data_IF_383778259804
#
_entry.id   IF_383778259804
#
_cell.length_a   1.000
_cell.length_b   1.000
_cell.length_c   1.000
_cell.angle_alpha   90.00
_cell.angle_beta   90.00
_cell.angle_gamma   90.00
#
_symmetry.space_group_name_H-M   'P 1'
#
loop_
_entity.id
_entity.type
_entity.pdbx_description
1 polymer ?
#
# COMPACT_ATOMS: atom_id res chain seq x y z
N UNK A 1 -18.97 -35.99 -59.66
CA UNK A 1 -19.18 -35.82 -58.29
C UNK A 1 -18.04 -34.41 -57.82
N UNK A 2 -18.43 -34.03 -57.06
CA UNK A 2 -17.62 -32.58 -56.48
C UNK A 2 -16.52 -32.62 -55.98
N UNK A 3 -15.90 -31.51 -56.29
CA UNK A 3 -14.47 -31.38 -55.20
C UNK A 3 -14.61 -30.68 -54.64
N UNK A 4 -13.82 -30.79 -53.64
CA UNK A 4 -14.07 -29.43 -52.63
C UNK A 4 -13.21 -28.35 -52.94
N UNK A 5 -14.22 -26.72 -52.11
CA UNK A 5 -12.98 -25.97 -52.28
C UNK A 5 -13.19 -25.01 -50.74
N UNK A 6 -12.38 -25.27 -49.61
CA UNK A 6 -12.47 -24.58 -48.72
C UNK A 6 -12.15 -22.90 -48.96
N UNK A 7 -12.56 -21.88 -48.78
CA UNK A 7 -12.25 -20.75 -49.03
C UNK A 7 -12.03 -20.24 -47.61
N UNK A 8 -10.27 -20.31 -47.39
CA UNK A 8 -9.72 -19.88 -46.21
C UNK A 8 -10.12 -17.96 -46.44
N UNK A 9 -11.04 -17.98 -44.92
CA UNK A 9 -11.29 -16.60 -44.72
C UNK A 9 -9.89 -15.78 -43.92
N UNK A 10 -9.14 -15.23 -44.42
CA UNK A 10 -8.50 -14.59 -43.43
C UNK A 10 -8.60 -13.02 -42.96
N UNK A 11 -9.21 -13.60 -41.48
CA UNK A 11 -9.50 -12.44 -40.85
C UNK A 11 -7.87 -11.11 -40.19
N UNK A 12 -7.74 -10.16 -40.92
CA UNK A 12 -6.89 -9.13 -40.53
C UNK A 12 -6.98 -8.59 -39.23
N UNK A 13 -6.57 -8.50 -38.15
CA UNK A 13 -7.00 -7.88 -36.68
C UNK A 13 -6.35 -6.64 -36.83
N UNK A 14 -6.84 -5.54 -36.55
CA UNK A 14 -6.49 -4.12 -37.15
C UNK A 14 -5.65 -4.28 -34.97
N UNK A 15 -4.17 -4.24 -35.39
CA UNK A 15 -3.35 -3.73 -34.01
C UNK A 15 -3.52 -2.42 -33.71
N UNK A 16 -4.38 -2.47 -32.34
CA UNK A 16 -4.33 -1.24 -32.09
C UNK A 16 -3.50 -0.82 -31.54
N UNK A 17 -2.34 0.40 -31.45
CA UNK A 17 -1.18 0.53 -31.24
C UNK A 17 -1.60 1.40 -29.80
N UNK A 18 -1.23 1.14 -28.52
CA UNK A 18 -1.33 1.92 -27.32
C UNK A 18 -0.27 2.76 -27.25
N UNK A 19 -1.38 4.06 -27.64
CA UNK A 19 0.20 5.25 -26.76
C UNK A 19 0.58 5.39 -25.31
N UNK A 20 1.33 4.65 -25.40
CA UNK A 20 2.38 4.81 -24.30
C UNK A 20 2.82 6.66 -23.64
N UNK A 21 1.55 6.78 -22.68
CA UNK A 21 2.14 8.24 -22.21
C UNK A 21 2.81 8.06 -21.48
N UNK A 22 4.27 8.98 -21.36
CA UNK A 22 5.09 9.02 -20.37
C UNK A 22 5.02 10.41 -19.92
N UNK A 23 5.00 10.72 -18.04
CA UNK A 23 4.61 11.32 -17.65
C UNK A 23 6.30 11.79 -16.94
N UNK A 24 6.79 12.88 -17.97
CA UNK A 24 7.83 13.46 -17.44
C UNK A 24 7.97 14.48 -16.65
N UNK A 25 8.96 13.82 -15.25
CA UNK A 25 9.07 14.67 -13.93
C UNK A 25 10.50 15.29 -14.30
N UNK A 26 10.13 16.81 -13.73
CA UNK A 26 11.37 17.45 -13.41
C UNK A 26 11.85 17.73 -12.48
N UNK A 27 12.96 18.31 -11.89
CA UNK A 27 13.56 18.48 -11.03
C UNK A 27 14.10 20.08 -10.52
N UNK A 28 13.56 21.08 -10.09
CA UNK A 28 13.95 22.25 -9.84
C UNK A 28 14.45 22.41 -8.85
N UNK A 29 15.91 23.24 -8.26
CA UNK A 29 16.22 23.67 -7.12
C UNK A 29 16.37 24.74 -7.49
N UNK A 30 15.73 25.61 -6.35
CA UNK A 30 15.59 27.32 -6.44
C UNK A 30 17.17 27.75 -5.54
N UNK A 31 17.74 28.24 -6.84
CA UNK A 31 18.80 29.13 -6.59
C UNK A 31 19.35 29.73 -5.20
N UNK A 32 17.67 30.54 -4.76
CA UNK A 32 18.09 31.68 -3.79
C UNK A 32 17.82 30.91 -2.16
N UNK A 33 17.09 29.66 -2.56
CA UNK A 33 16.49 29.08 -1.27
C UNK A 33 16.94 27.75 -0.79
N UNK A 34 17.33 26.92 -1.74
CA UNK A 34 17.66 26.08 -2.29
C UNK A 34 16.83 24.53 -1.91
N UNK A 35 15.50 25.03 -2.45
CA UNK A 35 14.59 23.89 -2.04
C UNK A 35 14.57 23.12 -3.45
N UNK A 36 13.83 21.87 -2.95
CA UNK A 36 13.62 20.97 -4.35
C UNK A 36 12.46 20.77 -4.99
N UNK A 37 11.91 21.18 -5.87
CA UNK A 37 10.64 21.09 -6.14
C UNK A 37 10.42 19.96 -7.40
N UNK A 38 9.56 19.09 -7.19
CA UNK A 38 9.48 17.92 -8.77
C UNK A 38 8.00 18.26 -9.14
N UNK A 39 8.18 18.91 -10.23
CA UNK A 39 7.21 18.85 -11.78
C UNK A 39 7.19 18.62 -12.66
N UNK A 40 5.21 18.24 -13.00
CA UNK A 40 5.28 17.51 -13.91
C UNK A 40 5.66 18.68 -15.48
N UNK A 41 5.76 19.90 -15.11
CA UNK A 41 6.27 20.88 -16.31
C UNK A 41 7.50 21.45 -16.36
N UNK A 42 7.79 21.57 -17.76
CA UNK A 42 9.12 22.35 -18.26
C UNK A 42 9.22 23.00 -18.13
N UNK A 43 10.49 23.83 -16.96
CA UNK A 43 10.88 25.21 -16.36
C UNK A 43 11.73 25.65 -17.02
N UNK A 44 12.39 27.01 -16.75
CA UNK A 44 13.52 27.30 -16.84
C UNK A 44 14.57 27.21 -15.92
N UNK A 45 16.18 26.31 -16.06
CA UNK A 45 16.64 25.43 -14.80
C UNK A 45 16.04 24.15 -14.06
N UNK A 46 15.24 23.65 -14.50
CA UNK A 46 14.77 22.41 -13.99
C UNK A 46 15.43 21.75 -15.00
N UNK A 47 16.30 20.62 -14.09
CA UNK A 47 16.18 19.30 -14.73
C UNK A 47 15.64 18.16 -14.94
N UNK A 48 15.81 17.39 -16.02
CA UNK A 48 14.75 16.13 -16.70
C UNK A 48 15.07 15.12 -15.83
N UNK A 49 14.54 14.19 -15.24
CA UNK A 49 14.80 13.07 -14.50
C UNK A 49 14.48 11.89 -15.37
N UNK A 50 15.13 11.04 -15.49
CA UNK A 50 14.53 9.58 -16.28
C UNK A 50 14.53 8.48 -14.95
N UNK A 51 12.98 8.23 -14.79
CA UNK A 51 12.73 7.37 -13.57
C UNK A 51 13.23 6.27 -13.56
N UNK A 52 14.01 5.51 -14.72
CA UNK A 52 14.96 4.65 -14.42
C UNK A 52 16.17 4.66 -14.78
N UNK A 53 16.53 6.04 -13.97
CA UNK A 53 18.17 5.72 -13.39
C UNK A 53 18.08 6.27 -12.16
N UNK A 54 17.38 7.47 -11.81
CA UNK A 54 17.35 7.93 -10.29
C UNK A 54 16.46 7.31 -9.00
N UNK A 55 15.60 6.30 -9.76
CA UNK A 55 14.79 5.45 -8.58
C UNK A 55 15.82 4.38 -8.04
N UNK A 56 16.02 4.26 -6.66
CA UNK A 56 16.68 3.84 -6.14
C UNK A 56 15.31 2.38 -6.09
N UNK A 57 15.24 1.80 -6.68
CA UNK A 57 14.75 -0.18 -6.94
C UNK A 57 14.89 -0.27 -5.07
N UNK A 58 13.78 -0.59 -4.17
CA UNK A 58 13.58 -0.96 -3.14
C UNK A 58 13.72 -2.65 -3.59
N UNK A 59 14.67 -3.34 -3.55
CA UNK A 59 14.27 -4.73 -3.67
C UNK A 59 13.15 -5.57 -2.82
N UNK A 60 11.83 -5.39 -3.40
CA UNK A 60 11.05 -6.12 -2.89
C UNK A 60 11.32 -7.88 -2.72
N UNK A 61 11.81 -8.25 -1.91
CA UNK A 61 12.34 -9.74 -1.98
C UNK A 61 13.65 -9.85 -0.57
N UNK A 62 12.86 -10.16 0.04
CA UNK A 62 13.58 -10.72 1.42
C UNK A 62 14.22 -12.84 1.18
N UNK A 63 15.57 -12.13 0.40
CA UNK A 63 16.51 -13.24 0.35
C UNK A 63 17.90 -12.50 0.24
N UNK A 64 18.28 -12.80 1.55
CA UNK A 64 19.37 -12.58 1.91
C UNK A 64 20.22 -13.55 1.10
N UNK A 65 21.26 -13.43 -0.25
CA UNK A 65 22.51 -13.71 -0.96
C UNK A 65 23.90 -13.56 -0.11
N UNK A 66 23.94 -14.27 0.00
CA UNK A 66 25.15 -14.39 0.59
C UNK A 66 26.24 -15.11 -0.28
N UNK A 67 26.84 -13.85 -1.15
CA UNK A 67 28.08 -14.20 -1.50
C UNK A 67 28.50 -13.93 -2.79
N UNK A 68 28.91 -12.60 -2.32
CA UNK A 68 29.67 -11.96 -3.81
C UNK A 68 30.51 -10.35 -3.10
N UNK A 69 31.80 -10.92 -2.46
CA UNK A 69 31.92 -9.25 -2.35
C UNK A 69 32.56 -8.52 -4.12
N UNK A 70 31.33 -7.86 -4.14
CA UNK A 70 31.50 -6.49 -5.07
C UNK A 70 32.57 -5.62 -4.44
N UNK A 71 33.52 -5.53 -4.94
CA UNK A 71 34.65 -4.57 -4.12
C UNK A 71 33.64 -2.78 -5.46
N UNK A 72 32.87 -1.92 -4.88
CA UNK A 72 31.94 -1.35 -5.34
C UNK A 72 33.55 0.22 -4.57
N UNK A 73 33.76 0.41 -5.92
CA UNK A 73 34.76 1.82 -5.72
C UNK A 73 33.95 3.05 -5.87
N UNK A 74 32.87 2.98 -4.50
CA UNK A 74 32.64 4.37 -4.08
C UNK A 74 33.46 5.57 -4.77
N UNK A 75 33.11 5.85 -6.14
CA UNK A 75 33.04 7.23 -6.51
C UNK A 75 32.56 8.39 -5.79
N UNK A 76 33.29 8.92 -4.73
CA UNK A 76 33.06 10.13 -4.05
C UNK A 76 32.27 10.99 -4.72
N UNK A 77 31.33 11.21 -5.09
CA UNK A 77 30.31 11.92 -5.48
C UNK A 77 30.35 13.59 -4.39
N UNK A 78 31.30 13.94 -4.83
CA UNK A 78 31.96 14.99 -3.60
C UNK A 78 30.90 16.38 -3.63
N UNK A 79 29.77 16.70 -4.50
CA UNK A 79 28.82 17.83 -4.13
C UNK A 79 27.36 17.36 -3.93
N UNK A 80 26.87 16.74 -3.25
CA UNK A 80 25.88 16.53 -2.20
C UNK A 80 25.68 15.82 -0.88
N UNK A 81 26.65 16.30 -0.21
CA UNK A 81 26.98 16.47 1.60
C UNK A 81 25.91 17.08 1.72
N UNK A 82 24.41 16.89 2.06
CA UNK A 82 23.61 16.81 3.16
C UNK A 82 23.67 15.34 3.82
N UNK A 83 24.14 15.30 4.73
CA UNK A 83 23.40 13.58 5.48
C UNK A 83 22.08 13.84 5.31
N UNK A 84 21.53 13.21 4.88
CA UNK A 84 19.84 13.15 5.16
C UNK A 84 19.39 13.37 6.56
N UNK A 85 18.85 14.65 6.00
CA UNK A 85 18.66 15.71 7.36
C UNK A 85 18.01 14.72 8.56
N UNK A 86 19.39 14.59 9.93
CA UNK A 86 18.65 13.70 10.48
C UNK A 86 17.33 14.10 11.77
N UNK A 87 16.19 13.83 11.31
CA UNK A 87 15.28 14.50 12.70
C UNK A 87 15.48 14.55 14.04
N UNK A 88 15.63 15.60 14.11
CA UNK A 88 15.72 15.83 15.87
C UNK A 88 15.39 14.18 16.92
N UNK A 89 15.94 13.55 17.39
CA UNK A 89 15.28 12.62 18.32
C UNK A 89 14.21 12.73 19.20
N UNK A 90 14.36 14.39 19.84
CA UNK A 90 12.95 14.77 20.54
C UNK A 90 12.12 14.93 19.61
N UNK A 91 12.29 15.47 18.35
CA UNK A 91 10.96 15.43 17.30
C UNK A 91 10.34 14.07 16.75
N UNK A 92 11.52 12.84 16.83
CA UNK A 92 11.08 11.60 16.49
C UNK A 92 10.15 11.06 17.80
N UNK A 93 10.54 11.32 19.26
CA UNK A 93 10.06 10.71 20.27
C UNK A 93 8.38 11.19 20.23
N UNK A 94 8.57 12.43 20.13
CA UNK A 94 7.43 13.16 19.91
C UNK A 94 6.30 12.63 18.93
N UNK A 95 6.59 12.75 17.95
CA UNK A 95 5.71 11.39 16.45
C UNK A 95 5.24 10.12 17.40
N UNK A 96 6.56 9.49 17.82
CA UNK A 96 5.86 8.17 18.24
C UNK A 96 5.24 7.65 19.62
N UNK A 97 5.64 9.15 20.09
CA UNK A 97 4.21 9.51 21.33
C UNK A 97 2.58 9.47 20.89
N UNK A 98 2.69 10.73 19.96
CA UNK A 98 1.88 10.87 19.22
C UNK A 98 0.88 9.54 18.71
N UNK A 99 1.68 9.00 17.72
CA UNK A 99 1.56 7.48 17.21
C UNK A 99 1.16 6.56 18.12
N UNK A 100 1.64 6.67 18.86
CA UNK A 100 1.03 5.43 20.23
C UNK A 100 -0.53 5.87 20.58
N UNK A 101 -0.37 7.10 21.47
CA UNK A 101 -1.77 7.42 21.47
C UNK A 101 -2.81 7.45 20.67
N UNK A 102 -2.76 7.36 19.65
CA UNK A 102 -3.78 7.16 18.31
C UNK A 102 -4.02 5.98 18.21
N UNK A 103 -3.01 5.13 17.93
CA UNK A 103 -3.19 3.55 18.04
C UNK A 103 -4.07 3.04 19.58
N UNK A 104 -3.28 3.30 20.58
CA UNK A 104 -4.23 3.22 21.40
C UNK A 104 -5.42 3.12 21.38
N UNK A 105 -5.97 4.33 21.03
CA UNK A 105 -7.51 4.82 21.07
C UNK A 105 -8.21 4.31 20.04
N UNK A 106 -7.67 3.65 18.75
CA UNK A 106 -8.11 3.28 17.85
C UNK A 106 -8.35 1.67 18.10
N UNK A 107 -7.19 1.17 19.35
CA UNK A 107 -7.15 -0.23 19.79
C UNK A 107 -8.91 -0.21 21.00
N UNK A 108 -8.68 0.69 21.69
CA UNK A 108 -9.81 0.90 22.45
C UNK A 108 -11.35 0.78 21.86
N UNK A 109 -11.46 1.45 21.04
CA UNK A 109 -12.27 1.45 19.91
C UNK A 109 -13.00 0.27 19.51
N UNK A 110 -11.97 -0.29 18.80
CA UNK A 110 -12.38 -1.63 17.92
C UNK A 110 -12.26 -2.93 18.78
N UNK A 111 -11.56 -3.12 19.82
CA UNK A 111 -12.14 -3.84 21.14
C UNK A 111 -13.46 -3.34 21.19
N UNK A 112 -13.99 -2.40 21.30
CA UNK A 112 -15.60 -2.36 21.70
C UNK A 112 -16.48 -3.10 20.86
N UNK A 113 -15.88 -2.49 19.62
CA UNK A 113 -16.85 -2.89 18.58
C UNK A 113 -16.69 -4.75 18.24
N UNK A 114 -15.89 -4.88 18.80
CA UNK A 114 -15.77 -6.69 18.54
C UNK A 114 -15.79 -6.90 19.83
N UNK A 115 -16.29 -6.25 21.14
CA UNK A 115 -17.21 -7.14 21.97
C UNK A 115 -18.95 -6.99 21.39
N UNK A 116 -19.11 -5.88 20.63
CA UNK A 116 -20.90 -5.47 19.97
C UNK A 116 -21.12 -6.70 19.44
N UNK A 117 -19.76 -6.81 18.21
CA UNK A 117 -19.77 -7.70 16.96
C UNK A 117 -20.05 -9.26 17.89
N UNK A 118 -19.38 -9.81 18.69
CA UNK A 118 -19.54 -11.42 19.72
C UNK A 118 -20.61 -11.08 20.65
N UNK A 119 -21.42 -10.21 20.75
CA UNK A 119 -22.71 -10.23 21.15
C UNK A 119 -23.66 -10.22 20.14
N UNK A 120 -23.45 -9.74 19.48
CA UNK A 120 -24.39 -9.92 18.06
C UNK A 120 -24.52 -11.34 17.22
N UNK A 121 -23.08 -11.95 17.38
CA UNK A 121 -22.90 -13.22 16.70
C UNK A 121 -23.37 -14.29 17.47
N UNK A 122 -23.30 -14.48 18.97
CA UNK A 122 -24.17 -14.82 19.94
C UNK A 122 -23.64 -16.08 19.88
N UNK A 123 -22.38 -16.87 19.60
CA UNK A 123 -21.46 -18.02 19.55
C UNK A 123 -21.63 -18.68 18.14
N UNK A 124 -22.01 -17.83 17.24
CA UNK A 124 -23.13 -18.39 15.60
C UNK A 124 -24.53 -18.71 15.97
N UNK A 125 -25.31 -18.30 16.83
CA UNK A 125 -26.54 -18.38 16.69
C UNK A 125 -27.45 -17.04 17.34
N UNK A 126 -26.92 -15.86 16.49
CA UNK A 126 -27.52 -14.61 16.60
C UNK A 126 -28.82 -14.86 16.31
N UNK A 127 -29.72 -13.90 17.63
CA UNK A 127 -31.16 -14.12 17.55
C UNK A 127 -31.97 -13.93 16.67
N UNK A 128 -32.99 -14.18 15.59
CA UNK A 128 -33.61 -14.49 14.31
C UNK A 128 -34.34 -12.80 14.89
N UNK A 129 -34.52 -11.96 13.53
CA UNK A 129 -35.62 -11.05 13.71
C UNK A 129 -36.78 -11.09 13.31
N UNK A 130 -37.60 -9.67 14.42
CA UNK A 130 -39.37 -10.14 14.28
C UNK A 130 -39.53 -10.64 12.43
N UNK A 131 -39.05 -10.17 11.51
CA UNK A 131 -39.05 -10.23 10.12
C UNK A 131 -38.56 -11.31 9.89
N UNK A 132 -37.28 -12.15 10.52
CA UNK A 132 -36.77 -13.36 9.53
C UNK A 132 -36.91 -14.70 10.55
N UNK A 133 -37.45 -15.54 9.89
CA UNK A 133 -37.90 -16.57 10.30
C UNK A 133 -36.31 -17.81 10.68
N UNK A 134 -36.28 -18.59 11.68
CA UNK A 134 -35.17 -18.93 11.97
C UNK A 134 -34.86 -20.15 11.15
N UNK A 135 -33.69 -20.00 10.01
CA UNK A 135 -33.11 -20.93 9.06
C UNK A 135 -33.68 -20.98 7.99
N UNK A 136 -34.33 -19.50 7.65
CA UNK A 136 -34.68 -18.62 6.65
C UNK A 136 -33.65 -18.24 5.99
N UNK A 137 -33.11 -17.80 4.22
CA UNK A 137 -32.34 -17.67 3.65
C UNK A 137 -31.86 -16.24 3.98
N UNK A 138 -32.86 -15.32 4.92
CA UNK A 138 -31.99 -14.32 5.19
C UNK A 138 -31.22 -14.27 6.31
N UNK A 139 -31.76 -14.96 7.36
CA UNK A 139 -31.08 -15.44 8.51
C UNK A 139 -29.43 -15.96 8.08
N UNK A 140 -29.78 -16.87 7.69
CA UNK A 140 -28.16 -17.51 6.71
C UNK A 140 -27.27 -16.35 6.70
N UNK A 141 -27.93 -15.88 5.87
CA UNK A 141 -26.97 -14.48 5.13
C UNK A 141 -26.48 -13.37 6.06
N UNK A 142 -27.73 -13.11 7.08
CA UNK A 142 -27.63 -12.04 8.29
C UNK A 142 -26.54 -12.96 8.94
N UNK A 143 -26.70 -14.19 9.11
CA UNK A 143 -25.54 -15.35 10.69
C UNK A 143 -24.09 -14.73 10.03
N UNK A 144 -23.78 -15.37 8.72
CA UNK A 144 -22.74 -15.24 7.79
C UNK A 144 -22.26 -13.43 7.44
N UNK A 145 -22.94 -12.56 7.77
CA UNK A 145 -22.69 -11.40 7.81
C UNK A 145 -21.83 -11.12 9.09
N UNK A 146 -22.51 -11.60 10.26
CA UNK A 146 -21.86 -11.02 11.38
C UNK A 146 -21.00 -11.85 11.66
N UNK A 147 -20.37 -13.28 11.49
CA UNK A 147 -19.26 -13.89 11.52
C UNK A 147 -18.20 -13.27 10.84
N UNK A 148 -18.75 -12.56 9.37
CA UNK A 148 -17.83 -11.82 8.54
C UNK A 148 -16.87 -10.30 9.53
N UNK A 149 -17.93 -9.60 10.12
CA UNK A 149 -17.61 -8.13 10.47
C UNK A 149 -16.94 -8.86 12.29
N UNK A 150 -17.41 -10.07 12.71
CA UNK A 150 -16.44 -10.38 13.83
C UNK A 150 -15.12 -10.62 13.71
N UNK A 151 -14.76 -11.56 12.33
CA UNK A 151 -13.50 -12.14 12.25
C UNK A 151 -13.14 -10.50 11.56
N UNK A 152 -13.64 -9.54 11.23
CA UNK A 152 -13.07 -8.20 11.00
C UNK A 152 -12.36 -7.49 12.19
N UNK A 153 -13.15 -7.63 12.57
CA UNK A 153 -12.44 -6.42 14.15
C UNK A 153 -11.20 -7.34 15.00
N UNK A 154 -11.18 -8.70 15.04
CA UNK A 154 -10.28 -9.45 15.38
C UNK A 154 -9.26 -9.36 14.50
N UNK A 155 -9.37 -9.28 13.23
CA UNK A 155 -7.82 -9.25 12.75
C UNK A 155 -7.14 -7.87 12.62
N UNK A 156 -8.62 -6.43 13.05
CA UNK A 156 -8.07 -5.02 13.17
C UNK A 156 -7.16 -4.68 14.43
N UNK A 157 -8.30 -5.72 15.68
CA UNK A 157 -7.16 -5.75 17.11
C UNK A 157 -6.06 -6.52 16.81
N UNK A 158 -5.68 -7.41 16.47
CA UNK A 158 -4.37 -8.30 16.19
C UNK A 158 -3.44 -7.48 15.25
N UNK A 159 -3.89 -6.62 14.20
CA UNK A 159 -2.70 -5.70 13.43
C UNK A 159 -2.59 -4.62 14.14
N UNK A 160 -3.42 -3.74 14.97
CA UNK A 160 -3.33 -2.48 16.00
C UNK A 160 -2.40 -2.99 17.14
N UNK A 161 -2.52 -4.23 17.89
CA UNK A 161 -1.66 -4.75 18.79
C UNK A 161 -0.10 -5.36 18.47
N UNK A 162 -0.19 -5.47 17.31
CA UNK A 162 1.42 -5.68 16.86
C UNK A 162 1.61 -4.11 16.02
N UNK A 163 1.25 -3.18 15.37
CA UNK A 163 1.66 -1.94 15.46
C UNK A 163 2.16 -1.21 16.69
N UNK A 164 1.15 -1.21 17.79
CA UNK A 164 1.64 -1.27 19.00
C UNK A 164 3.12 -1.75 19.48
N UNK A 165 2.90 -2.95 19.51
CA UNK A 165 4.67 -3.52 19.81
C UNK A 165 5.48 -3.24 18.86
N UNK A 166 5.29 -2.81 17.75
CA UNK A 166 6.50 -2.50 16.67
C UNK A 166 6.47 -0.79 17.43
N UNK A 167 5.82 0.35 17.53
CA UNK A 167 6.75 1.54 17.94
C UNK A 167 7.83 1.04 19.09
N UNK A 168 9.00 1.19 18.49
CA UNK A 168 10.13 1.11 19.40
C UNK A 168 10.06 2.21 20.88
N UNK A 169 10.67 1.74 21.43
CA UNK A 169 11.12 2.59 23.16
C UNK A 169 11.97 3.33 23.17
#
# INVERSE_FOLDING_TARGET
MKFAVFSAFCVALPLLASASAYAEIYKYVDPLTGAVEYTNQSRKGASRMNPSSDLSEIPTGNKANRGATVKVSTSSNLNSGSAAASVDSGTQRSRDSTRRQVLVEELATEEKMLNDARSSHNNGKPLPMADEGLGSPKYIDRSKQLEKTLRHHERNVASLKQELSNIRM
#
